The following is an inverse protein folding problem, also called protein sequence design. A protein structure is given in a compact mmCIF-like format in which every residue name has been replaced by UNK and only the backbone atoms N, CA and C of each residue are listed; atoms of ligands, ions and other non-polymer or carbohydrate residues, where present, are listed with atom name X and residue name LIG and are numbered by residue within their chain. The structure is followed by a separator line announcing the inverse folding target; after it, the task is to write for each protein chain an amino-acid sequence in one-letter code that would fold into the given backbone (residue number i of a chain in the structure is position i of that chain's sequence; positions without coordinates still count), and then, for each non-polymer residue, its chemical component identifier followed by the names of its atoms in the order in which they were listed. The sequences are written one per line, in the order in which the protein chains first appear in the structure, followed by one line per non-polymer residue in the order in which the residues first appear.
data_IF_695652881645
#
_entry.id   IF_695652881645
#
_cell.length_a   1.000
_cell.length_b   1.000
_cell.length_c   1.000
_cell.angle_alpha   90.00
_cell.angle_beta   90.00
_cell.angle_gamma   90.00
#
_symmetry.space_group_name_H-M   'P 1'
#
loop_
_entity.id
_entity.type
_entity.pdbx_description
1 polymer ?
#
# COMPACT_ATOMS: atom_id res chain seq x y z
N UNK A 1 -14.00 -23.77 2.21
CA UNK A 1 -14.64 -22.84 2.77
C UNK A 1 -13.38 -22.07 4.38
N UNK A 2 -12.44 -22.21 4.61
CA UNK A 2 -11.88 -21.82 5.06
C UNK A 2 -10.83 -20.86 4.54
N UNK A 3 -10.91 -20.29 3.67
CA UNK A 3 -10.17 -18.76 2.74
C UNK A 3 -10.71 -17.78 3.06
N UNK A 4 -12.26 -17.86 3.23
CA UNK A 4 -12.97 -16.17 3.37
C UNK A 4 -12.89 -15.72 4.08
N UNK A 5 -12.69 -16.08 5.38
CA UNK A 5 -12.39 -14.92 6.13
C UNK A 5 -10.91 -14.11 6.33
N UNK A 6 -9.85 -14.84 5.88
CA UNK A 6 -8.35 -14.10 4.97
C UNK A 6 -8.96 -13.47 3.90
N UNK A 7 -9.25 -13.86 3.11
CA UNK A 7 -9.30 -12.90 2.08
C UNK A 7 -10.34 -11.78 2.44
N UNK A 8 -11.35 -11.26 3.13
CA UNK A 8 -11.72 -10.12 3.67
C UNK A 8 -10.86 -9.78 4.50
N UNK A 9 -9.94 -10.16 5.52
CA UNK A 9 -8.67 -9.46 6.02
C UNK A 9 -8.01 -8.55 4.97
N UNK A 10 -7.46 -9.45 3.80
CA UNK A 10 -6.58 -9.25 3.45
C UNK A 10 -7.58 -8.28 2.65
N UNK A 11 -8.79 -7.91 2.53
CA UNK A 11 -9.08 -6.72 1.35
C UNK A 11 -9.01 -5.44 2.68
N UNK A 12 -9.55 -5.50 3.38
CA UNK A 12 -9.54 -4.68 4.98
C UNK A 12 -8.13 -3.84 4.63
N UNK A 13 -7.15 -4.81 4.74
CA UNK A 13 -5.58 -4.11 5.09
C UNK A 13 -5.33 -3.07 3.97
N UNK A 14 -5.82 -3.86 2.74
CA UNK A 14 -5.32 -3.34 1.63
C UNK A 14 -6.15 -2.09 0.93
N UNK A 15 -7.64 -1.85 1.65
CA UNK A 15 -8.12 -0.68 1.43
C UNK A 15 -7.48 0.35 2.13
N UNK A 16 -6.97 -0.07 3.20
CA UNK A 16 -5.84 0.99 4.63
C UNK A 16 -5.21 1.40 3.54
N UNK A 17 -4.23 0.44 3.16
CA UNK A 17 -3.03 0.94 2.22
C UNK A 17 -3.49 1.82 1.06
N UNK A 18 -4.14 1.77 0.77
CA UNK A 18 -4.46 2.73 -0.34
C UNK A 18 -5.11 4.14 -0.11
N UNK A 19 -5.83 3.85 1.03
CA UNK A 19 -6.56 5.32 1.18
C UNK A 19 -5.62 5.84 2.24
N UNK A 20 -4.15 5.13 2.91
CA UNK A 20 -3.03 6.25 3.15
C UNK A 20 -2.18 6.81 2.29
N UNK A 21 -2.18 5.65 1.05
CA UNK A 21 -1.20 6.75 -0.07
C UNK A 21 -1.80 7.32 -0.88
N UNK A 22 -3.11 7.86 -0.72
CA UNK A 22 -3.44 8.82 -1.34
C UNK A 22 -3.78 10.05 -0.48
N UNK A 23 -4.39 9.88 1.06
CA UNK A 23 -3.85 10.67 1.82
C UNK A 23 -3.12 11.39 1.76
N UNK A 24 -2.01 10.60 2.10
CA UNK A 24 -0.33 11.11 1.67
C UNK A 24 -0.19 11.86 0.25
N UNK A 25 -0.87 11.54 -0.97
CA UNK A 25 -0.65 12.24 -1.86
C UNK A 25 -1.03 13.74 -1.86
N UNK A 26 -2.68 13.51 -1.46
CA UNK A 26 -3.70 14.69 -1.28
C UNK A 26 -3.17 15.94 -0.62
N UNK A 27 -2.42 15.37 0.60
CA UNK A 27 -1.98 16.12 1.75
C UNK A 27 -0.31 17.23 0.75
N UNK A 28 0.22 16.53 -0.15
CA UNK A 28 1.36 16.96 -0.67
C UNK A 28 0.69 18.31 -1.58
N UNK A 29 -0.55 18.22 -1.95
CA UNK A 29 -1.53 19.10 -3.33
C UNK A 29 -1.49 20.27 -2.05
N UNK A 30 -1.41 20.49 -1.13
CA UNK A 30 -1.58 21.48 -0.12
C UNK A 30 -0.14 22.49 -0.66
N UNK A 31 0.85 22.17 -1.06
CA UNK A 31 1.60 23.13 -1.54
C UNK A 31 2.06 23.20 -2.72
N UNK A 32 1.78 21.99 -3.46
CA UNK A 32 2.10 21.55 -4.94
C UNK A 32 0.83 22.06 -6.09
N UNK A 33 1.37 22.86 -7.37
CA UNK A 33 0.21 23.61 -7.85
C UNK A 33 -0.50 22.90 -8.80
N UNK A 34 0.01 21.58 -9.11
CA UNK A 34 0.13 20.57 -10.34
C UNK A 34 -0.25 18.76 -9.39
N UNK A 35 -1.13 19.19 -8.84
CA UNK A 35 -1.57 17.96 -8.30
C UNK A 35 -1.43 16.08 -8.95
N UNK A 36 -2.22 17.06 -10.42
CA UNK A 36 -2.70 15.87 -11.55
C UNK A 36 -1.47 14.84 -11.35
N UNK A 37 -0.04 15.41 -11.78
CA UNK A 37 1.15 14.80 -12.37
C UNK A 37 1.39 14.05 -11.15
N UNK A 38 1.43 14.19 -9.85
CA UNK A 38 1.79 13.43 -8.68
C UNK A 38 0.78 12.22 -8.73
N UNK A 39 -0.65 12.68 -8.71
CA UNK A 39 -1.45 11.51 -8.47
C UNK A 39 -1.64 10.25 -9.60
N UNK A 40 -1.11 10.69 -10.63
CA UNK A 40 -0.73 9.90 -12.03
C UNK A 40 0.44 9.12 -11.75
N UNK A 41 1.41 9.61 -11.50
CA UNK A 41 2.80 8.67 -10.98
C UNK A 41 2.44 7.82 -9.36
N UNK A 42 1.48 8.38 -9.01
CA UNK A 42 1.68 7.57 -7.51
C UNK A 42 0.60 6.37 -7.42
N UNK A 43 -0.56 7.16 -7.62
CA UNK A 43 -1.66 6.26 -7.88
C UNK A 43 -1.59 5.26 -8.97
N UNK A 44 -1.67 5.37 -10.12
CA UNK A 44 -1.77 4.51 -11.34
C UNK A 44 -0.39 4.00 -11.30
N UNK A 45 0.52 4.02 -11.54
CA UNK A 45 1.95 3.48 -10.94
C UNK A 45 2.18 2.41 -10.13
N UNK A 46 1.31 2.52 -9.35
CA UNK A 46 0.93 2.11 -7.89
C UNK A 46 0.07 0.24 -8.06
N UNK A 47 -1.16 1.22 -8.93
CA UNK A 47 -2.05 0.36 -9.12
C UNK A 47 -1.43 -0.53 -10.14
N UNK A 48 -0.50 -0.22 -11.30
CA UNK A 48 -0.38 -1.04 -12.25
C UNK A 48 0.83 -1.95 -11.61
N UNK A 49 1.36 -1.45 -11.06
CA UNK A 49 2.40 -2.36 -10.20
C UNK A 49 1.84 -3.44 -8.91
N UNK A 50 0.43 -3.68 -8.34
CA UNK A 50 0.45 -4.15 -7.73
C UNK A 50 -0.83 -5.22 -8.94
N UNK A 51 -0.71 -5.17 -9.94
CA UNK A 51 -1.29 -6.05 -10.82
C UNK A 51 -0.72 -6.86 -11.42
N UNK A 52 0.65 -7.00 -11.19
CA UNK A 52 1.91 -8.15 -11.57
C UNK A 52 2.77 -8.32 -10.21
N UNK A 53 2.73 -10.08 -10.05
CA UNK A 53 3.43 -10.44 -8.83
C UNK A 53 5.09 -9.91 -8.93
N UNK A 54 4.99 -9.39 -7.67
CA UNK A 54 6.83 -9.04 -7.49
C UNK A 54 8.11 -9.56 -8.12
N UNK A 55 7.46 -10.59 -7.87
CA UNK A 55 8.74 -11.51 -8.72
C UNK A 55 8.96 -11.59 -9.83
N UNK A 56 8.13 -10.94 -10.98
CA UNK A 56 8.66 -10.43 -12.04
C UNK A 56 9.44 -8.92 -12.25
N UNK A 57 9.91 -8.61 -10.79
CA UNK A 57 10.42 -6.99 -11.08
C UNK A 57 11.91 -7.53 -10.37
N UNK A 58 12.77 -6.92 -10.90
CA UNK A 58 14.31 -6.99 -10.75
C UNK A 58 14.08 -6.03 -8.93
N UNK A 59 15.23 -6.65 -8.26
CA UNK A 59 15.24 -6.63 -6.65
C UNK A 59 14.95 -5.19 -6.26
N UNK A 60 15.77 -3.83 -6.90
CA UNK A 60 16.11 -2.68 -6.80
C UNK A 60 14.43 -2.45 -6.65
N UNK A 61 14.00 -2.49 -7.50
CA UNK A 61 12.28 -2.12 -8.08
C UNK A 61 11.22 -2.55 -6.77
N UNK A 62 11.45 -4.44 -6.59
CA UNK A 62 10.82 -4.99 -5.31
C UNK A 62 10.95 -3.97 -4.09
N UNK A 63 11.96 -3.61 -3.63
CA UNK A 63 12.66 -2.87 -2.41
C UNK A 63 12.01 -1.49 -2.66
N UNK A 64 11.72 -0.96 -3.90
CA UNK A 64 11.55 0.58 -3.71
C UNK A 64 10.05 0.37 -3.46
N UNK A 65 9.22 -0.60 -4.48
CA UNK A 65 7.48 -0.85 -4.27
C UNK A 65 7.01 -1.15 -2.83
N UNK A 66 8.07 -2.13 -2.01
CA UNK A 66 7.92 -2.79 -0.84
C UNK A 66 8.29 -1.39 0.72
N UNK A 67 8.98 -0.79 0.25
CA UNK A 67 9.52 0.09 1.26
C UNK A 67 8.92 1.83 0.89
N UNK A 68 9.09 2.35 0.15
CA UNK A 68 9.45 3.70 -0.55
C UNK A 68 7.33 4.20 -0.71
N UNK A 69 6.81 3.13 -1.36
CA UNK A 69 5.09 3.20 -1.93
C UNK A 69 4.33 2.00 -1.43
N UNK A 70 4.69 1.58 -0.05
CA UNK A 70 3.97 -0.14 -0.16
C UNK A 70 3.26 -0.58 -0.48
N UNK A 71 2.81 -0.78 -2.00
CA UNK A 71 1.90 -1.10 -2.78
C UNK A 71 2.70 -2.70 -3.10
N UNK A 72 3.76 -3.47 -2.69
CA UNK A 72 4.17 -4.92 -2.77
C UNK A 72 3.17 -5.58 -1.56
N UNK A 73 2.73 -4.83 -0.79
CA UNK A 73 1.67 -5.37 0.05
C UNK A 73 0.60 -5.84 -0.24
N UNK A 74 0.05 -4.67 -1.34
CA UNK A 74 -1.28 -5.45 -1.80
C UNK A 74 -1.57 -6.69 -2.90
N UNK A 75 -2.30 -7.25 -2.27
CA UNK A 75 -2.38 -8.41 -2.94
C UNK A 75 -1.58 -9.45 -2.94
N UNK A 76 0.03 -9.03 -3.47
CA UNK A 76 0.96 -10.15 -3.33
C UNK A 76 1.30 -10.83 -2.15
N UNK A 77 1.65 -10.12 -1.33
CA UNK A 77 1.79 -10.95 0.25
C UNK A 77 1.08 -11.37 0.90
N UNK A 78 -0.54 -10.77 1.06
CA UNK A 78 -1.78 -11.84 1.23
C UNK A 78 -1.85 -13.16 0.47
N UNK A 79 -2.09 -12.87 -0.93
CA UNK A 79 -2.07 -13.82 -1.86
C UNK A 79 -1.28 -15.04 -1.67
N UNK A 80 -0.15 -14.97 -1.01
CA UNK A 80 0.97 -16.16 -1.22
C UNK A 80 0.76 -17.04 0.10
N UNK A 81 -0.28 -16.79 1.48
CA UNK A 81 -0.81 -17.37 2.34
C UNK A 81 -2.29 -17.64 1.75
N UNK A 82 -2.80 -17.46 1.24
CA UNK A 82 -4.09 -17.35 0.65
C UNK A 82 -4.37 -18.32 -0.11
N UNK A 83 -3.89 -18.15 -1.07
CA UNK A 83 -3.63 -19.15 -2.48
C UNK A 83 -2.88 -20.23 -2.61
N UNK A 84 -1.72 -20.12 -2.45
CA UNK A 84 -0.38 -20.90 -2.10
C UNK A 84 -0.24 -21.64 -1.23
N UNK A 85 -0.75 -21.25 0.02
CA UNK A 85 -0.51 -21.93 1.49
C UNK A 85 0.64 -21.54 2.12
N UNK A 86 1.55 -20.74 1.62
CA UNK A 86 3.21 -20.81 1.89
C UNK A 86 3.52 -19.53 2.78
N UNK A 87 4.55 -19.57 3.53
CA UNK A 87 4.95 -19.03 5.16
C UNK A 87 4.03 -18.67 5.75
N UNK A 88 2.66 -18.89 5.82
CA UNK A 88 2.13 -19.13 7.54
C UNK A 88 1.56 -17.87 7.65
N UNK A 89 0.64 -17.65 8.68
CA UNK A 89 -0.27 -16.82 9.14
C UNK A 89 0.24 -15.10 9.36
N UNK A 90 1.55 -15.20 9.21
CA UNK A 90 2.57 -14.17 9.93
C UNK A 90 2.54 -13.14 8.84
N UNK A 91 2.71 -13.28 7.67
CA UNK A 91 2.14 -12.48 6.73
C UNK A 91 1.27 -11.50 6.74
N UNK A 92 -0.03 -12.24 6.83
CA UNK A 92 -1.18 -11.05 7.06
C UNK A 92 -1.07 -10.50 8.36
N UNK A 93 -0.24 -10.76 9.55
CA UNK A 93 -0.09 -10.25 10.91
C UNK A 93 1.07 -8.52 10.24
N UNK A 94 1.85 -9.56 9.31
CA UNK A 94 2.90 -8.11 8.47
C UNK A 94 2.01 -7.55 7.61
N UNK A 95 1.34 -7.65 6.48
CA UNK A 95 0.32 -7.05 6.21
C UNK A 95 -0.65 -5.89 6.21
N UNK A 96 -0.57 -6.46 7.85
CA UNK A 96 -1.90 -5.54 8.58
C UNK A 96 -1.28 -4.58 9.70
N UNK A 97 -0.14 -4.90 9.60
CA UNK A 97 1.47 -4.04 10.35
C UNK A 97 1.42 -2.90 9.29
N UNK A 98 2.00 -3.39 8.20
CA UNK A 98 2.42 -2.16 6.90
C UNK A 98 1.40 -1.42 7.08
N UNK A 99 0.05 -1.59 6.86
CA UNK A 99 -1.12 -1.05 6.47
C UNK A 99 -1.51 0.49 7.75
N UNK A 100 -1.48 0.17 8.76
CA UNK A 100 -1.06 0.45 10.26
C UNK A 100 -0.32 1.94 10.49
N UNK A 101 0.53 1.19 10.00
CA UNK A 101 2.13 2.15 10.00
C UNK A 101 1.84 3.34 8.65
N UNK A 102 1.82 2.63 7.73
CA UNK A 102 1.37 3.71 6.46
C UNK A 102 -0.12 4.41 7.10
N UNK A 103 -0.92 4.40 7.47
CA UNK A 103 -2.10 5.06 7.77
C UNK A 103 -1.61 6.33 9.10
N UNK A 104 -0.62 5.56 9.78
CA UNK A 104 -0.37 6.59 10.95
C UNK A 104 0.23 7.29 10.47
N UNK A 105 1.58 7.09 9.67
CA UNK A 105 2.22 8.12 8.73
C UNK A 105 1.57 9.29 7.72
N UNK A 106 0.39 8.57 7.14
CA UNK A 106 -0.30 9.62 6.06
C UNK A 106 -1.28 10.67 6.73
N UNK A 107 -1.94 9.78 8.34
CA UNK A 107 -2.24 10.89 8.95
C UNK A 107 -1.27 12.20 9.72
N UNK A 108 -0.22 11.66 10.46
CA UNK A 108 0.54 12.54 10.68
C UNK A 108 0.96 13.62 9.66
N UNK A 109 1.37 13.39 8.14
CA UNK A 109 1.65 13.99 7.49
C UNK A 109 0.58 14.76 6.83
N UNK A 110 -0.77 14.72 7.10
CA UNK A 110 -1.88 15.48 6.64
C UNK A 110 -1.94 16.30 8.09
N UNK A 111 -2.00 16.12 9.22
CA UNK A 111 -2.39 16.31 9.98
C UNK A 111 -1.01 17.86 9.91
N UNK A 112 0.24 17.66 9.62
CA UNK A 112 1.60 18.77 9.25
C UNK A 112 1.06 19.58 8.24
N UNK A 113 0.58 19.15 7.13
CA UNK A 113 -0.09 19.78 6.14
C UNK A 113 -0.82 21.00 6.51
N UNK A 114 -1.86 20.45 6.98
CA UNK A 114 -3.12 21.30 7.60
C UNK A 114 -2.50 22.60 8.81
N UNK A 115 -0.91 22.19 9.37
CA UNK A 115 -0.43 22.92 9.94
C UNK A 115 0.15 24.78 8.94
N UNK A 116 0.33 24.41 8.07
CA UNK A 116 1.31 24.79 6.80
C UNK A 116 0.70 25.26 5.70
N UNK A 117 -0.73 25.03 5.32
CA UNK A 117 -1.50 25.39 4.49
C UNK A 117 -2.18 26.68 5.32
#
# INVERSE_FOLDING_TARGET
MTSVPWTLFAIGTEAILLFSIGLATATVGFWITRIAELQNITEDAARTAAQYPLALYPKWLQSLLLVVVPVGFVSYVPSLYIVRGEYGVWLLAGTALAALLCLAGSLAFWRYGLTKY
#
